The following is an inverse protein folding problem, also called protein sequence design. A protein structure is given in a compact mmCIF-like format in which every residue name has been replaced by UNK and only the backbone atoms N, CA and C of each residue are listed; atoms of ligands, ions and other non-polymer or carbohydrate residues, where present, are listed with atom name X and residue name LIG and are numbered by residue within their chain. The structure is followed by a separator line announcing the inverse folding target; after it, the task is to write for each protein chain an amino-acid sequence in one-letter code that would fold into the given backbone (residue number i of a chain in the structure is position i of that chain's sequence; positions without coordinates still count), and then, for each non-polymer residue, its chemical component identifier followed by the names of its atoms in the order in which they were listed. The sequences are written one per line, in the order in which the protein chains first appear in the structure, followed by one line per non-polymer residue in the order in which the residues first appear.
data_IF_050606583867
#
_entry.id   IF_050606583867
#
_cell.length_a   1.000
_cell.length_b   1.000
_cell.length_c   1.000
_cell.angle_alpha   90.00
_cell.angle_beta   90.00
_cell.angle_gamma   90.00
#
_symmetry.space_group_name_H-M   'P 1'
#
loop_
_entity.id
_entity.type
_entity.pdbx_description
1 polymer ?
#
# COMPACT_ATOMS: atom_id res chain seq x y z
N UNK A 1 -21.08 -7.39 9.95
CA UNK A 1 -20.11 -8.21 8.70
C UNK A 1 -19.00 -8.94 9.78
N UNK A 2 -18.95 -9.92 9.04
CA UNK A 2 -18.04 -10.80 9.44
C UNK A 2 -16.00 -10.83 8.82
N UNK A 3 -15.61 -10.61 9.49
CA UNK A 3 -14.07 -10.14 9.52
C UNK A 3 -12.73 -10.95 9.44
N UNK A 4 -13.31 -12.32 9.74
CA UNK A 4 -12.50 -13.78 9.02
C UNK A 4 -12.35 -13.91 7.97
N UNK A 5 -11.11 -14.25 7.31
CA UNK A 5 -11.08 -14.69 6.06
C UNK A 5 -11.79 -15.90 6.11
N UNK A 6 -12.48 -15.74 4.65
CA UNK A 6 -13.03 -16.42 3.80
C UNK A 6 -12.12 -17.46 3.32
N UNK A 7 -12.35 -18.58 2.99
CA UNK A 7 -12.00 -20.14 2.39
C UNK A 7 -11.01 -19.66 1.28
N UNK A 8 -11.48 -19.03 0.22
CA UNK A 8 -10.48 -18.15 -0.63
C UNK A 8 -9.39 -17.39 -0.16
N UNK A 9 -9.66 -16.62 0.80
CA UNK A 9 -8.49 -15.41 1.22
C UNK A 9 -7.53 -16.29 2.05
N UNK A 10 -8.29 -17.45 2.88
CA UNK A 10 -7.25 -18.22 3.24
C UNK A 10 -6.35 -19.03 2.45
N UNK A 11 -6.27 -19.59 1.74
CA UNK A 11 -6.08 -20.45 0.81
C UNK A 11 -4.96 -19.68 0.17
N UNK A 12 -4.93 -18.21 -0.30
CA UNK A 12 -4.61 -17.07 -0.99
C UNK A 12 -3.45 -16.92 0.37
N UNK A 13 -3.76 -16.71 1.67
CA UNK A 13 -3.08 -16.65 2.60
C UNK A 13 -1.87 -17.51 2.89
N UNK A 14 -2.19 -18.89 2.66
CA UNK A 14 -1.35 -20.05 2.64
C UNK A 14 -0.19 -20.34 1.61
N UNK A 15 -1.05 -19.84 0.09
CA UNK A 15 0.52 -19.54 -0.76
C UNK A 15 1.26 -18.69 -0.66
N UNK A 16 1.10 -17.71 -0.07
CA UNK A 16 1.80 -16.22 -0.08
C UNK A 16 2.78 -16.72 0.97
N UNK A 17 2.62 -17.07 2.27
CA UNK A 17 2.78 -17.74 3.55
C UNK A 17 4.27 -18.73 2.86
N UNK A 18 3.86 -19.93 2.37
CA UNK A 18 4.44 -20.91 2.36
C UNK A 18 5.59 -20.43 0.99
N UNK A 19 5.24 -19.18 0.66
CA UNK A 19 6.19 -18.76 -0.47
C UNK A 19 7.77 -18.06 0.41
N UNK A 20 6.80 -17.25 1.16
CA UNK A 20 7.73 -16.42 1.69
C UNK A 20 8.34 -17.17 2.79
N UNK A 21 7.86 -18.04 3.23
CA UNK A 21 8.93 -18.65 4.58
C UNK A 21 10.20 -19.63 3.95
N UNK A 22 10.25 -19.37 2.50
CA UNK A 22 11.01 -20.03 2.10
C UNK A 22 12.29 -19.32 1.26
N UNK A 23 11.70 -18.01 0.89
CA UNK A 23 12.36 -17.13 0.06
C UNK A 23 11.51 -16.09 -0.35
N UNK A 24 11.76 -14.60 0.58
CA UNK A 24 11.31 -13.33 0.89
C UNK A 24 11.57 -12.51 -0.43
N UNK A 25 12.12 -13.29 -2.11
CA UNK A 25 12.48 -12.27 -2.89
C UNK A 25 11.42 -12.01 -4.06
N UNK A 26 11.51 -11.37 -4.87
CA UNK A 26 10.60 -10.87 -5.85
C UNK A 26 10.54 -11.85 -6.30
N UNK A 27 11.60 -12.58 -6.86
CA UNK A 27 11.40 -13.94 -8.08
C UNK A 27 11.10 -14.99 -7.30
N UNK A 28 10.94 -14.92 -6.37
CA UNK A 28 10.32 -15.96 -5.12
C UNK A 28 8.43 -16.12 -5.74
N UNK A 29 8.13 -14.55 -5.21
CA UNK A 29 6.77 -14.47 -5.35
C UNK A 29 5.95 -14.85 -6.72
N UNK A 30 7.09 -14.38 -7.94
CA UNK A 30 7.09 -14.81 -8.95
C UNK A 30 6.55 -16.21 -9.04
N UNK A 31 8.00 -16.88 -8.88
CA UNK A 31 8.06 -18.28 -9.08
C UNK A 31 7.01 -18.73 -8.68
N UNK A 32 6.56 -18.76 -6.81
CA UNK A 32 5.78 -19.36 -6.59
C UNK A 32 3.64 -18.50 -7.15
N UNK A 33 3.91 -17.86 -8.09
CA UNK A 33 3.06 -17.66 -8.43
C UNK A 33 2.03 -16.60 -7.90
N UNK A 34 2.16 -15.91 -6.75
CA UNK A 34 1.60 -14.43 -6.31
C UNK A 34 1.34 -13.47 -7.10
N UNK A 35 2.11 -13.50 -8.14
CA UNK A 35 1.99 -12.28 -8.82
C UNK A 35 1.01 -12.32 -10.00
N UNK A 36 0.55 -13.45 -10.17
CA UNK A 36 -0.42 -14.41 -11.03
C UNK A 36 -1.69 -14.29 -10.43
N UNK A 37 -2.24 -14.08 -8.96
CA UNK A 37 -2.99 -14.10 -8.58
C UNK A 37 -4.30 -13.25 -8.74
N UNK A 38 -3.37 -11.70 -8.90
CA UNK A 38 -4.85 -10.79 -9.41
C UNK A 38 -5.33 -10.79 -11.20
N UNK A 39 -3.76 -11.43 -11.55
CA UNK A 39 -4.13 -11.26 -13.39
C UNK A 39 -4.75 -11.72 -13.80
N UNK A 40 -5.77 -11.23 -14.71
CA UNK A 40 -6.92 -11.91 -15.14
C UNK A 40 -6.90 -13.56 -15.95
N UNK A 41 -7.91 -14.39 -15.83
CA UNK A 41 -7.57 -15.46 -16.54
C UNK A 41 -6.86 -15.58 -17.96
N UNK A 42 -7.80 -15.09 -18.54
CA UNK A 42 -7.32 -14.59 -19.89
C UNK A 42 -5.82 -14.17 -20.23
N UNK A 43 -5.45 -13.62 -19.21
CA UNK A 43 -4.11 -13.53 -19.18
C UNK A 43 -2.68 -14.53 -18.59
N UNK A 44 -3.75 -15.60 -17.80
CA UNK A 44 -2.93 -16.45 -17.28
C UNK A 44 -2.31 -16.42 -16.03
N UNK A 45 -3.30 -15.68 -15.18
CA UNK A 45 -3.94 -15.22 -13.80
C UNK A 45 -4.61 -16.27 -13.41
N UNK A 46 -5.48 -15.75 -11.96
CA UNK A 46 -6.59 -16.38 -11.25
C UNK A 46 -7.81 -15.60 -11.11
N UNK A 47 -7.17 -14.26 -11.52
CA UNK A 47 -8.45 -13.30 -11.32
C UNK A 47 -8.85 -12.90 -10.38
N UNK A 48 -8.55 -13.22 -8.64
CA UNK A 48 -8.88 -12.75 -7.66
C UNK A 48 -9.14 -11.36 -7.28
N UNK A 49 -9.98 -11.05 -6.78
CA UNK A 49 -10.69 -10.14 -6.33
C UNK A 49 -9.87 -8.86 -5.36
N UNK A 50 -10.29 -7.60 -5.35
CA UNK A 50 -9.42 -6.71 -4.33
C UNK A 50 -9.70 -7.33 -3.50
N UNK A 51 -10.46 -7.80 -1.95
CA UNK A 51 -10.88 -8.51 -1.08
C UNK A 51 -9.28 -9.51 -0.65
N UNK A 52 -8.85 -10.37 -2.12
CA UNK A 52 -8.02 -11.54 -1.91
C UNK A 52 -6.53 -10.71 -2.04
N UNK A 53 -6.19 -9.69 -3.00
CA UNK A 53 -5.21 -8.64 -2.99
C UNK A 53 -4.30 -7.98 -2.22
N UNK A 54 -5.54 -7.31 -1.09
CA UNK A 54 -5.36 -6.99 0.27
C UNK A 54 -4.92 -8.32 1.09
N UNK A 55 -5.46 -9.15 1.01
CA UNK A 55 -4.68 -10.52 1.35
C UNK A 55 -3.42 -10.60 1.57
N UNK A 56 -3.11 -10.85 -0.13
CA UNK A 56 -1.73 -10.89 -0.59
C UNK A 56 -0.79 -9.76 0.29
N UNK A 57 -1.04 -8.92 0.12
CA UNK A 57 -0.28 -7.29 0.65
C UNK A 57 -0.63 -7.71 2.29
N UNK A 58 -1.36 -7.88 2.96
CA UNK A 58 -1.20 -8.48 4.13
C UNK A 58 0.05 -9.35 4.73
N UNK A 59 0.17 -10.03 4.10
CA UNK A 59 0.91 -11.28 4.28
C UNK A 59 2.19 -10.58 3.75
N UNK A 60 2.47 -10.30 2.50
CA UNK A 60 4.08 -9.94 2.48
C UNK A 60 4.20 -8.63 3.15
N UNK A 61 3.09 -8.01 4.16
CA UNK A 61 3.71 -6.76 5.10
C UNK A 61 3.84 -7.81 6.39
N UNK A 62 3.31 -8.98 6.84
CA UNK A 62 3.89 -9.53 7.59
C UNK A 62 5.12 -10.20 7.73
N UNK A 63 5.79 -10.92 6.88
CA UNK A 63 6.95 -11.10 6.54
C UNK A 63 7.99 -10.11 6.31
N UNK A 64 7.67 -8.65 6.69
CA UNK A 64 8.63 -7.65 6.39
C UNK A 64 9.19 -7.41 5.17
N UNK A 65 8.46 -8.01 4.56
CA UNK A 65 9.43 -8.06 2.55
C UNK A 65 9.40 -6.78 2.16
N UNK A 66 10.36 -6.53 1.78
CA UNK A 66 10.86 -5.39 0.57
C UNK A 66 10.98 -5.92 -0.59
N UNK A 67 9.93 -5.26 -1.55
CA UNK A 67 10.01 -6.11 -2.89
C UNK A 67 8.81 -5.00 -3.40
N UNK A 68 9.02 -4.87 -5.23
CA UNK A 68 8.04 -4.14 -5.81
C UNK A 68 6.46 -4.55 -5.27
N UNK A 69 6.10 -5.33 -4.77
CA UNK A 69 4.40 -5.92 -4.53
C UNK A 69 3.17 -5.08 -4.32
N UNK A 70 3.99 -4.03 -3.20
CA UNK A 70 2.87 -3.31 -2.99
C UNK A 70 2.81 -2.32 -4.44
N UNK A 71 4.00 -1.91 -4.69
CA UNK A 71 3.89 -0.89 -6.21
C UNK A 71 3.19 -1.19 -7.15
N UNK A 72 3.11 -2.89 -7.65
CA UNK A 72 2.98 -4.12 -8.87
C UNK A 72 0.98 -4.00 -8.32
N UNK A 73 0.80 -4.93 -7.33
CA UNK A 73 -0.06 -5.31 -7.09
C UNK A 73 -1.16 -4.30 -6.59
N UNK A 74 -0.63 -3.52 -5.41
CA UNK A 74 -1.60 -2.72 -4.95
C UNK A 74 -1.90 -1.08 -5.71
N UNK A 75 -0.91 -0.63 -6.09
CA UNK A 75 -0.78 0.56 -6.96
C UNK A 75 -0.93 0.26 -8.33
N UNK A 76 -0.52 -0.65 -8.90
CA UNK A 76 -0.49 -1.00 -10.37
C UNK A 76 -1.62 -1.71 -10.83
N UNK A 77 -1.61 -3.18 -10.13
CA UNK A 77 -2.74 -3.94 -10.86
C UNK A 77 -4.30 -3.29 -10.68
N UNK A 78 -4.48 -2.88 -9.24
CA UNK A 78 -5.37 -2.98 -8.76
C UNK A 78 -6.50 -1.87 -9.43
N UNK A 79 -5.64 -0.77 -9.26
CA UNK A 79 -6.17 0.79 -10.31
C UNK A 79 -6.40 -0.36 -12.21
N UNK A 80 -5.57 -0.84 -12.71
CA UNK A 80 -5.96 -1.17 -13.68
C UNK A 80 -7.00 -2.17 -13.90
N UNK A 81 -7.18 -2.75 -12.94
CA UNK A 81 -8.59 -4.04 -12.89
C UNK A 81 -9.86 -3.21 -12.80
N UNK A 82 -9.77 -2.14 -11.53
CA UNK A 82 -10.84 -1.26 -11.89
C UNK A 82 -11.16 -0.10 -12.94
N UNK A 83 -10.50 0.16 -13.28
CA UNK A 83 -10.67 1.13 -14.79
C UNK A 83 -10.07 1.23 -15.80
N UNK A 84 -9.29 0.40 -16.22
CA UNK A 84 -8.87 0.07 -17.60
C UNK A 84 -9.63 -0.53 -18.48
N UNK A 85 -10.21 -0.17 -19.73
CA UNK A 85 -11.02 -1.64 -20.77
C UNK A 85 -9.87 -2.75 -20.78
N UNK A 86 -10.61 -4.08 -21.47
CA UNK A 86 -10.14 -4.84 -21.27
C UNK A 86 -8.70 -4.83 -22.17
N UNK A 87 -8.47 -4.28 -22.86
CA UNK A 87 -7.39 -4.13 -24.13
C UNK A 87 -6.27 -3.52 -23.57
N UNK A 88 -7.07 -2.67 -22.38
CA UNK A 88 -6.01 -1.83 -21.59
C UNK A 88 -4.94 -2.71 -20.78
N UNK A 89 -5.84 -3.60 -19.73
CA UNK A 89 -5.46 -4.52 -18.84
C UNK A 89 -4.23 -5.44 -19.73
N UNK A 90 -5.08 -5.92 -20.58
CA UNK A 90 -4.39 -6.96 -22.04
C UNK A 90 -3.17 -6.33 -22.18
N UNK A 91 -2.82 -5.13 -22.62
CA UNK A 91 -2.12 -4.70 -22.55
C UNK A 91 -0.83 -4.04 -21.71
N UNK A 92 -1.21 -3.68 -20.74
CA UNK A 92 -0.60 -3.36 -19.07
C UNK A 92 -0.54 -4.43 -17.88
N UNK A 93 -1.50 -5.36 -18.10
CA UNK A 93 -0.75 -7.01 -17.00
C UNK A 93 -0.31 -8.24 -17.24
N UNK A 94 -0.20 -7.83 -18.95
CA UNK A 94 0.39 -9.40 -19.64
C UNK A 94 1.75 -9.52 -19.02
N UNK A 95 2.52 -9.07 -18.59
CA UNK A 95 3.44 -9.46 -18.09
C UNK A 95 3.59 -9.85 -16.55
N UNK A 96 2.57 -9.00 -15.52
CA UNK A 96 2.71 -9.70 -14.31
C UNK A 96 2.83 -10.26 -13.88
N UNK A 97 2.33 -11.42 -14.57
CA UNK A 97 2.20 -12.59 -13.79
C UNK A 97 4.07 -13.63 -13.79
N UNK A 98 4.35 -12.78 -14.81
CA UNK A 98 6.07 -13.39 -15.37
C UNK A 98 6.87 -12.18 -14.22
N UNK A 99 6.96 -11.46 -13.74
CA UNK A 99 7.44 -10.47 -12.78
C UNK A 99 7.54 -9.34 -13.33
N UNK A 100 6.75 -9.28 -14.45
CA UNK A 100 6.59 -7.35 -14.38
C UNK A 100 6.32 -6.66 -13.70
N UNK A 101 7.28 -5.46 -13.63
CA UNK A 101 6.77 -4.85 -12.28
C UNK A 101 5.99 -3.23 -12.91
N UNK A 102 4.88 -2.79 -12.06
CA UNK A 102 4.13 -1.65 -12.13
C UNK A 102 4.48 -0.75 -11.22
N UNK A 103 3.99 0.63 -11.42
CA UNK A 103 3.79 1.48 -10.28
C UNK A 103 3.19 2.70 -10.36
N UNK A 104 2.43 3.13 -9.75
CA UNK A 104 2.18 4.73 -9.42
C UNK A 104 2.45 5.67 -9.35
N UNK A 105 2.58 7.37 -9.91
CA UNK A 105 2.60 8.23 -9.48
C UNK A 105 1.81 9.08 -8.96
N UNK A 106 1.45 9.50 -7.65
CA UNK A 106 0.17 9.84 -7.06
C UNK A 106 0.12 11.26 -6.29
N UNK A 107 1.61 11.21 -5.94
CA UNK A 107 1.79 11.88 -4.68
C UNK A 107 2.78 13.44 -5.85
N UNK A 108 2.44 14.57 -5.57
CA UNK A 108 3.03 15.73 -5.90
C UNK A 108 4.13 16.61 -4.83
N UNK A 109 4.68 17.43 -5.32
CA UNK A 109 5.31 18.42 -4.22
C UNK A 109 4.62 18.77 -3.59
N UNK A 110 4.89 18.08 -2.08
CA UNK A 110 3.51 19.01 -0.83
C UNK A 110 2.79 18.64 -0.66
N UNK A 111 2.18 17.48 -1.36
CA UNK A 111 0.65 17.12 -1.47
C UNK A 111 1.18 15.72 -1.66
N UNK A 112 0.37 14.81 -0.56
CA UNK A 112 0.22 13.01 -0.35
C UNK A 112 -1.42 13.09 -1.19
N UNK A 113 -1.29 12.58 -2.15
CA UNK A 113 -2.88 11.69 -2.84
C UNK A 113 -3.93 12.82 -2.85
N UNK A 114 -3.10 14.08 -3.87
CA UNK A 114 -4.28 14.81 -4.00
C UNK A 114 -5.35 14.40 -4.72
N UNK A 115 -6.55 14.72 -4.52
CA UNK A 115 -7.94 14.71 -5.47
C UNK A 115 -7.85 15.11 -6.52
N UNK A 116 -7.10 16.49 -6.46
CA UNK A 116 -6.60 17.78 -7.73
C UNK A 116 -5.57 17.98 -8.08
N UNK A 117 -4.92 16.72 -8.65
CA UNK A 117 -3.09 16.75 -8.51
C UNK A 117 -2.82 18.24 -9.86
N UNK A 118 -2.13 19.05 -9.26
CA UNK A 118 -1.47 20.14 -9.95
C UNK A 118 -0.76 19.50 -11.28
N UNK A 119 -0.03 18.46 -11.37
CA UNK A 119 0.26 17.78 -13.10
C UNK A 119 -0.66 17.80 -13.91
N UNK A 120 -0.45 18.25 -14.73
CA UNK A 120 -1.55 18.55 -16.17
C UNK A 120 -1.69 17.41 -17.27
N UNK A 121 -2.61 17.41 -17.36
CA UNK A 121 -2.91 16.58 -19.12
C UNK A 121 -3.85 16.98 -20.00
N UNK A 122 -3.34 17.89 -20.88
CA UNK A 122 -3.98 18.50 -22.22
C UNK A 122 -3.33 18.30 -23.14
N UNK A 123 -4.34 18.32 -24.55
CA UNK A 123 -3.91 17.92 -25.81
C UNK A 123 -3.00 16.81 -26.09
N UNK A 124 -3.23 15.75 -25.18
CA UNK A 124 -2.67 14.20 -25.54
C UNK A 124 -1.35 14.67 -24.86
N UNK A 125 -0.66 15.63 -23.76
CA UNK A 125 0.43 15.68 -23.24
C UNK A 125 0.56 15.86 -21.60
N UNK A 126 1.47 15.69 -21.02
CA UNK A 126 1.37 15.00 -19.62
C UNK A 126 2.60 16.12 -19.23
N UNK A 127 2.39 17.00 -18.23
CA UNK A 127 3.83 17.84 -17.87
C UNK A 127 3.24 17.90 -16.33
N UNK A 128 4.41 17.82 -15.27
CA UNK A 128 4.33 18.07 -14.11
C UNK A 128 5.50 17.23 -13.22
N UNK A 129 5.28 16.90 -11.87
CA UNK A 129 6.40 16.29 -11.22
C UNK A 129 5.79 15.43 -9.85
N UNK A 130 6.38 14.77 -9.93
CA UNK A 130 5.30 12.92 -9.00
C UNK A 130 6.81 13.04 -7.82
N UNK A 131 6.41 13.03 -6.78
CA UNK A 131 6.96 12.69 -5.87
C UNK A 131 7.04 10.80 -5.42
N UNK A 132 7.77 10.16 -4.54
CA UNK A 132 7.66 9.33 -3.91
C UNK A 132 6.97 7.81 -4.86
N UNK A 133 7.90 7.80 -6.04
CA UNK A 133 7.16 6.66 -6.73
C UNK A 133 8.09 5.50 -6.50
N UNK A 134 7.49 4.65 -5.86
CA UNK A 134 8.58 3.28 -5.60
C UNK A 134 8.91 2.54 -7.00
N UNK A 135 10.00 1.98 -7.37
CA UNK A 135 10.10 1.40 -8.54
C UNK A 135 10.05 1.84 -9.76
N UNK A 136 10.07 3.32 -9.59
CA UNK A 136 9.67 3.75 -11.57
C UNK A 136 10.31 3.02 -11.93
N UNK A 137 12.24 3.42 -11.76
CA UNK A 137 13.01 2.65 -13.06
C UNK A 137 12.87 1.38 -13.58
N UNK A 138 12.51 0.05 -12.71
CA UNK A 138 12.25 -1.14 -12.73
C UNK A 138 10.99 -1.33 -13.35
N UNK A 139 10.14 -0.14 -13.63
CA UNK A 139 8.64 -0.33 -14.08
C UNK A 139 8.79 -0.66 -15.05
N UNK A 140 7.64 -1.28 -15.62
CA UNK A 140 6.91 -1.41 -17.61
C UNK A 140 6.12 -0.33 -17.76
N UNK A 141 5.48 -0.01 -16.45
CA UNK A 141 4.55 1.01 -16.66
C UNK A 141 3.85 2.24 -15.50
N UNK A 142 3.82 3.37 -15.22
CA UNK A 142 3.52 4.12 -14.45
C UNK A 142 1.69 4.68 -14.90
N UNK A 143 1.01 4.26 -13.78
CA UNK A 143 -0.19 4.96 -13.94
C UNK A 143 -0.14 6.64 -13.13
N UNK A 144 -0.42 7.87 -14.02
CA UNK A 144 -0.26 8.78 -13.82
C UNK A 144 -1.49 9.33 -13.13
N UNK A 145 -1.63 9.95 -12.04
CA UNK A 145 -3.11 10.93 -12.03
C UNK A 145 -2.47 12.24 -12.18
N UNK A 146 -3.41 13.03 -13.31
CA UNK A 146 -3.36 14.39 -13.38
C UNK A 146 -4.47 15.14 -12.82
N UNK A 147 -4.73 16.52 -13.38
CA UNK A 147 -6.04 17.69 -12.89
C UNK A 147 -7.58 17.26 -14.03
N UNK A 148 -7.10 16.53 -14.79
CA UNK A 148 -8.27 16.06 -15.85
C UNK A 148 -8.25 14.41 -16.46
N UNK A 149 -7.28 13.62 -15.65
CA UNK A 149 -7.32 12.13 -16.26
C UNK A 149 -6.28 11.63 -15.67
N UNK A 150 -6.58 10.38 -15.54
CA UNK A 150 -5.30 9.70 -15.18
C UNK A 150 -4.84 8.72 -16.56
N UNK A 151 -3.22 8.66 -16.66
CA UNK A 151 -2.79 8.20 -17.59
C UNK A 151 -1.83 7.13 -17.52
N UNK A 152 -1.58 5.95 -17.98
CA UNK A 152 -0.66 5.03 -18.04
C UNK A 152 0.60 5.33 -19.08
N UNK A 153 2.11 5.97 -18.40
CA UNK A 153 3.37 6.29 -18.97
C UNK A 153 3.80 5.33 -18.87
N UNK A 154 5.26 4.97 -19.92
CA UNK A 154 5.92 4.14 -19.87
C UNK A 154 6.95 5.03 -19.14
N UNK A 155 8.22 4.75 -18.24
CA UNK A 155 9.44 5.37 -17.82
C UNK A 155 10.13 5.49 -18.52
N UNK A 156 10.23 5.00 -19.65
CA UNK A 156 10.94 5.66 -20.94
C UNK A 156 10.88 6.07 -21.80
N UNK A 157 9.49 6.76 -21.75
CA UNK A 157 8.80 7.53 -22.53
C UNK A 157 9.59 8.83 -23.08
N UNK A 158 10.16 9.28 -23.99
CA UNK A 158 10.75 10.97 -24.40
C UNK A 158 9.84 11.78 -23.28
N UNK A 159 10.65 12.30 -22.31
CA UNK A 159 10.61 13.81 -21.67
C UNK A 159 9.70 12.98 -20.59
N UNK A 160 9.79 11.47 -19.83
CA UNK A 160 10.08 11.23 -18.78
C UNK A 160 12.02 11.47 -18.24
N UNK A 161 12.09 12.24 -16.88
CA UNK A 161 13.05 12.31 -16.13
C UNK A 161 13.04 11.36 -14.80
N UNK A 162 13.71 10.43 -13.83
CA UNK A 162 14.08 9.59 -13.07
C UNK A 162 14.99 10.20 -11.99
N UNK A 163 14.52 10.88 -11.34
CA UNK A 163 15.58 11.02 -9.80
C UNK A 163 15.66 10.21 -8.57
N UNK A 164 16.65 9.24 -8.35
CA UNK A 164 16.21 8.57 -7.04
C UNK A 164 16.25 9.32 -5.90
N UNK A 165 15.58 8.87 -4.90
CA UNK A 165 15.06 9.45 -3.83
C UNK A 165 15.37 8.35 -2.51
N UNK A 166 16.21 8.97 -1.67
CA UNK A 166 16.46 7.94 -0.30
C UNK A 166 14.95 7.46 0.64
N UNK A 167 15.02 6.45 0.48
CA UNK A 167 13.75 5.83 1.55
C UNK A 167 14.55 5.24 3.02
N UNK A 168 13.68 5.12 4.06
CA UNK A 168 14.30 4.63 4.89
C UNK A 168 14.72 3.24 5.09
N UNK A 169 13.60 2.40 4.16
CA UNK A 169 14.07 0.81 4.17
C UNK A 169 14.99 0.60 3.03
N UNK A 170 15.76 1.36 2.34
CA UNK A 170 16.42 1.11 1.41
C UNK A 170 15.89 0.37 -0.13
N UNK A 171 14.32 0.69 -0.53
CA UNK A 171 13.86 0.35 -1.41
C UNK A 171 14.35 1.60 -2.73
N UNK A 172 13.95 1.07 -3.47
CA UNK A 172 14.13 1.87 -4.63
C UNK A 172 12.63 2.71 -4.94
N UNK A 173 13.01 3.80 -5.29
CA UNK A 173 12.44 5.22 -4.79
C UNK A 173 12.58 6.69 -6.04
N UNK A 174 11.54 7.14 -6.37
CA UNK A 174 11.92 8.09 -7.18
C UNK A 174 11.02 9.09 -7.45
N UNK A 175 11.89 10.83 -7.94
CA UNK A 175 11.05 11.97 -8.03
C UNK A 175 10.64 11.65 -9.66
N UNK A 176 9.64 11.91 -10.12
CA UNK A 176 9.33 11.61 -11.71
C UNK A 176 8.95 12.98 -11.86
N UNK A 177 9.72 13.10 -13.30
CA UNK A 177 8.96 14.72 -13.95
C UNK A 177 8.72 14.41 -15.45
N UNK A 178 7.60 15.01 -15.81
CA UNK A 178 6.75 14.85 -16.97
C UNK A 178 6.95 16.28 -17.75
N UNK A 179 7.92 16.38 -18.77
CA UNK A 179 8.47 17.46 -19.50
C UNK A 179 7.65 17.43 -20.77
N UNK A 180 6.51 17.53 -21.12
CA UNK A 180 5.45 17.92 -22.33
C UNK A 180 5.37 16.35 -22.98
N UNK A 181 5.54 14.95 -21.93
CA UNK A 181 5.03 13.61 -22.30
C UNK A 181 4.15 13.44 -23.38
N UNK A 182 4.19 12.69 -24.99
CA UNK A 182 3.33 12.53 -25.47
C UNK A 182 2.37 11.34 -25.08
N UNK A 183 1.51 11.27 -24.51
CA UNK A 183 0.14 10.73 -24.22
C UNK A 183 -0.70 10.02 -25.55
N UNK A 184 -0.78 8.83 -25.87
CA UNK A 184 -1.77 8.52 -26.92
C UNK A 184 -2.88 8.25 -25.92
N UNK A 185 -4.12 8.48 -27.04
CA UNK A 185 -5.98 8.39 -26.27
C UNK A 185 -5.80 6.58 -25.83
N UNK A 186 -5.87 5.78 -26.22
CA UNK A 186 -5.54 4.43 -25.53
C UNK A 186 -4.68 4.43 -24.88
N UNK A 187 -3.55 5.16 -24.38
CA UNK A 187 -3.21 5.26 -22.58
C UNK A 187 -3.45 5.94 -21.80
N UNK A 188 -4.93 6.70 -22.07
CA UNK A 188 -6.07 7.57 -21.02
C UNK A 188 -6.78 6.43 -20.72
N UNK A 189 -7.08 6.37 -18.77
CA UNK A 189 -7.78 5.82 -18.39
C UNK A 189 -9.51 6.20 -18.56
N UNK A 190 -10.31 5.99 -19.83
CA UNK A 190 -11.74 6.95 -19.26
C UNK A 190 -12.39 6.51 -18.47
N UNK A 191 -13.07 7.64 -17.98
CA UNK A 191 -13.71 7.68 -16.62
C UNK A 191 -12.75 7.81 -15.34
N UNK A 192 -12.05 7.56 -15.45
CA UNK A 192 -10.81 7.50 -14.27
C UNK A 192 -10.86 8.69 -13.62
N UNK A 193 -10.70 8.69 -12.30
CA UNK A 193 -10.42 10.09 -11.19
C UNK A 193 -8.90 9.26 -10.82
N UNK A 194 -8.46 10.52 -10.02
CA UNK A 194 -7.69 10.80 -8.97
C UNK A 194 -8.03 10.49 -7.66
N UNK A 195 -9.10 10.79 -7.75
CA UNK A 195 -9.81 10.22 -6.40
C UNK A 195 -10.05 8.64 -6.04
N UNK A 196 -10.46 8.08 -7.52
CA UNK A 196 -10.87 6.51 -7.02
C UNK A 196 -9.08 5.58 -7.12
N UNK A 197 -8.64 6.09 -8.16
CA UNK A 197 -7.34 5.57 -8.16
C UNK A 197 -6.67 5.80 -6.31
N UNK A 198 -6.97 7.25 -5.71
CA UNK A 198 -6.12 7.61 -4.23
C UNK A 198 -7.04 6.60 -3.01
N UNK A 199 -8.44 6.50 -3.34
CA UNK A 199 -9.14 5.24 -2.60
C UNK A 199 -8.89 3.75 -2.67
N UNK A 200 -8.20 3.41 -3.83
CA UNK A 200 -7.72 2.01 -3.76
C UNK A 200 -6.27 2.03 -3.48
N UNK A 201 -4.92 2.98 -3.97
CA UNK A 201 -4.23 3.22 -3.42
C UNK A 201 -3.93 3.30 -1.50
N UNK A 202 -4.97 3.83 -0.81
CA UNK A 202 -4.90 3.97 0.38
C UNK A 202 -5.15 2.59 0.90
N UNK A 203 -5.99 2.33 0.54
CA UNK A 203 -7.05 0.60 0.98
C UNK A 203 -5.49 -0.56 1.10
N UNK A 204 -5.34 -0.41 -0.14
CA UNK A 204 -3.86 -1.51 -0.34
C UNK A 204 -2.82 -1.02 0.70
N UNK A 205 -2.45 -0.08 0.81
CA UNK A 205 -1.26 0.74 1.99
C UNK A 205 -2.16 0.28 3.35
N UNK A 206 -3.33 0.64 3.62
CA UNK A 206 -3.65 -0.03 5.12
C UNK A 206 -3.38 -1.43 4.74
N UNK A 207 -4.18 -2.16 3.82
CA UNK A 207 -4.05 -3.76 3.96
C UNK A 207 -2.45 -4.20 4.66
N UNK A 208 -1.46 -3.63 3.44
CA UNK A 208 0.20 -4.05 3.78
C UNK A 208 0.51 -3.65 4.87
N UNK A 209 -0.21 -2.02 5.89
CA UNK A 209 0.29 -1.77 6.98
C UNK A 209 0.05 -3.33 8.28
N UNK A 210 -1.25 -3.51 8.05
CA UNK A 210 -1.64 -4.53 8.57
C UNK A 210 -1.07 -5.83 8.93
N UNK A 211 -0.27 -6.01 7.74
CA UNK A 211 0.54 -6.81 7.81
C UNK A 211 1.86 -6.67 8.80
N UNK A 212 2.55 -5.21 8.19
CA UNK A 212 3.57 -5.12 8.59
C UNK A 212 3.28 -5.34 10.37
N UNK A 213 2.20 -4.43 10.95
CA UNK A 213 2.15 -4.16 12.26
C UNK A 213 1.74 -5.64 13.29
N UNK A 214 1.10 -6.17 12.50
CA UNK A 214 1.31 -7.91 13.25
C UNK A 214 2.26 -8.66 13.17
N UNK A 215 3.22 -8.51 11.99
CA UNK A 215 4.04 -8.88 11.89
C UNK A 215 5.29 -8.86 13.10
N UNK A 216 5.30 -7.41 13.13
CA UNK A 216 6.06 -7.08 14.06
C UNK A 216 5.88 -7.12 15.74
N UNK A 217 4.27 -7.34 15.75
CA UNK A 217 3.79 -7.36 17.28
C UNK A 217 4.04 -9.37 17.54
N UNK A 218 4.10 -9.81 16.60
CA UNK A 218 4.24 -11.42 16.65
C UNK A 218 5.56 -11.17 17.01
N UNK A 219 6.87 -10.70 16.32
CA UNK A 219 8.14 -11.32 15.91
C UNK A 219 8.46 -10.63 17.48
N UNK A 220 7.83 -9.23 18.14
CA UNK A 220 8.29 -8.99 19.51
C UNK A 220 7.79 -10.06 20.59
N UNK A 221 6.59 -9.81 20.29
CA UNK A 221 5.88 -11.14 21.17
C UNK A 221 6.93 -12.62 21.61
N UNK A 222 7.23 -12.82 20.29
CA UNK A 222 8.50 -14.38 20.30
C UNK A 222 9.44 -14.11 21.31
N UNK A 223 10.27 -12.44 21.12
CA UNK A 223 11.29 -12.15 21.78
C UNK A 223 10.92 -12.60 22.94
N UNK A 224 10.32 -11.41 23.36
CA UNK A 224 10.06 -11.33 25.00
C UNK A 224 9.88 -11.94 25.56
N UNK A 225 8.77 -13.57 24.84
CA UNK A 225 8.90 -14.79 25.51
C UNK A 225 10.15 -15.40 25.97
N UNK A 226 10.78 -15.44 25.08
CA UNK A 226 12.10 -16.40 25.14
C UNK A 226 13.33 -15.67 25.85
N UNK A 227 13.39 -14.49 25.94
CA UNK A 227 14.52 -13.33 26.08
C UNK A 227 14.02 -13.42 27.87
N UNK A 228 15.61 -13.79 28.36
CA UNK A 228 15.36 -13.55 29.70
C UNK A 228 16.38 -12.78 30.55
N UNK A 229 15.85 -11.63 31.52
CA UNK A 229 16.61 -10.83 32.44
C UNK A 229 16.25 -10.75 34.07
N UNK A 230 16.97 -10.30 34.55
CA UNK A 230 16.58 -10.82 36.32
C UNK A 230 15.92 -11.71 36.62
N UNK A 231 16.34 -12.99 35.65
CA UNK A 231 15.95 -14.41 36.23
C UNK A 231 14.74 -15.09 35.55
N UNK A 232 14.08 -14.37 34.76
CA UNK A 232 12.98 -14.42 34.35
C UNK A 232 12.65 -13.57 32.90
N UNK A 233 11.50 -14.65 31.93
CA UNK A 233 11.37 -13.67 30.72
C UNK A 233 10.93 -12.62 30.61
N UNK A 234 11.40 -11.65 30.18
CA UNK A 234 10.67 -10.16 29.31
C UNK A 234 8.84 -10.08 29.63
N UNK A 235 8.41 -10.90 28.82
CA UNK A 235 7.14 -11.13 29.03
C UNK A 235 6.09 -10.98 30.38
N UNK A 236 6.88 -11.47 31.38
CA UNK A 236 6.70 -11.75 33.16
C UNK A 236 6.46 -10.42 33.76
N UNK A 237 6.77 -9.81 32.89
CA UNK A 237 6.90 -7.87 33.44
C UNK A 237 5.75 -6.90 33.36
N UNK A 238 4.83 -7.00 33.76
CA UNK A 238 3.63 -6.03 33.75
C UNK A 238 4.23 -4.75 32.94
N UNK A 239 5.07 -4.03 32.86
CA UNK A 239 5.12 -3.09 31.68
C UNK A 239 5.61 -3.07 30.43
N UNK A 240 5.89 -4.45 30.00
CA UNK A 240 6.09 -5.32 29.04
C UNK A 240 4.90 -5.73 28.78
N UNK A 241 3.79 -6.56 29.25
CA UNK A 241 3.08 -6.93 29.17
C UNK A 241 2.00 -5.72 28.81
N UNK A 242 1.59 -4.41 29.53
CA UNK A 242 0.94 -3.63 28.97
C UNK A 242 1.14 -2.79 27.86
N UNK A 243 2.72 -2.99 27.65
CA UNK A 243 3.19 -2.49 26.14
C UNK A 243 2.59 -3.09 24.96
N UNK A 244 2.50 -4.29 25.16
CA UNK A 244 2.36 -5.42 24.22
C UNK A 244 0.36 -5.05 24.11
N UNK A 245 0.24 -4.87 24.94
CA UNK A 245 -1.21 -5.18 24.71
C UNK A 245 -1.46 -3.89 23.90
N UNK A 246 -0.99 -2.86 23.89
CA UNK A 246 -1.15 -1.37 23.38
C UNK A 246 -1.04 -2.00 22.28
N UNK A 247 0.38 -2.25 21.77
CA UNK A 247 0.07 -2.91 20.31
C UNK A 247 -0.68 -3.66 20.14
N UNK A 248 -1.22 -4.84 20.40
CA UNK A 248 -1.93 -5.52 20.01
C UNK A 248 -3.11 -4.57 19.38
N UNK A 249 -3.68 -4.02 20.34
CA UNK A 249 -4.82 -2.94 20.11
C UNK A 249 -4.89 -2.21 18.96
N UNK A 250 -3.64 -1.63 18.47
CA UNK A 250 -3.28 -1.11 17.45
C UNK A 250 -3.30 -1.42 16.23
N UNK A 251 -2.68 -2.73 16.50
CA UNK A 251 -2.90 -3.93 15.41
C UNK A 251 -3.93 -4.02 14.44
N UNK A 252 -4.88 -4.66 15.90
CA UNK A 252 -6.36 -5.06 15.65
C UNK A 252 -7.24 -4.21 15.04
N UNK A 253 -7.02 -2.44 15.24
CA UNK A 253 -7.46 -1.43 14.49
C UNK A 253 -7.18 -1.26 13.44
N UNK A 254 -6.16 -1.52 12.97
CA UNK A 254 -5.40 -0.67 11.99
C UNK A 254 -5.97 -2.32 10.50
N UNK A 255 -6.06 -3.31 11.39
CA UNK A 255 -6.63 -4.59 10.28
C UNK A 255 -8.12 -4.45 9.96
N UNK A 256 -8.84 -4.64 11.21
CA UNK A 256 -10.21 -4.17 11.10
C UNK A 256 -10.55 -2.89 10.07
N UNK A 257 -9.66 -1.70 10.41
CA UNK A 257 -10.51 -0.53 9.28
C UNK A 257 -9.71 -0.67 7.65
N UNK A 258 -8.89 -1.74 7.41
CA UNK A 258 -8.12 -1.56 6.26
C UNK A 258 -9.27 -2.63 5.43
N UNK A 259 -9.84 -4.04 6.23
CA UNK A 259 -10.83 -4.63 5.84
C UNK A 259 -11.98 -4.28 5.71
N UNK A 260 -12.58 -3.42 6.52
CA UNK A 260 -13.79 -2.36 6.40
C UNK A 260 -13.80 -1.71 4.81
N UNK A 261 -13.02 -0.97 4.59
CA UNK A 261 -12.79 -0.23 3.31
C UNK A 261 -12.56 -1.10 2.27
N UNK A 262 -11.66 -1.91 2.68
CA UNK A 262 -11.34 -3.37 1.37
C UNK A 262 -12.67 -3.73 0.88
N UNK A 263 -13.55 -4.32 1.58
CA UNK A 263 -15.15 -4.79 1.59
C UNK A 263 -16.35 -3.95 1.32
N UNK A 264 -15.66 -2.57 1.48
CA UNK A 264 -16.70 -1.26 0.87
C UNK A 264 -16.31 -1.38 -0.65
N UNK A 265 -15.32 -1.09 -1.05
CA UNK A 265 -14.77 -0.67 -2.25
C UNK A 265 -14.87 -1.73 -3.08
N UNK A 266 -15.02 -3.32 -2.49
CA UNK A 266 -15.78 -4.71 -3.72
C UNK A 266 -16.64 -4.14 -4.01
N UNK A 267 -17.74 -3.85 -2.86
CA UNK A 267 -19.00 -3.69 -3.20
C UNK A 267 -19.85 -2.90 -4.22
N UNK A 268 -20.19 -3.35 -4.90
CA UNK A 268 -21.01 -2.03 -6.62
C UNK A 268 -21.76 -1.23 -5.53
N UNK A 269 -22.23 0.13 -6.33
CA UNK A 269 -22.87 0.92 -5.80
C UNK A 269 -22.69 2.12 -4.61
N UNK A 270 -23.39 2.05 -4.02
CA UNK A 270 -24.03 3.36 -2.76
C UNK A 270 -22.30 2.86 -1.75
N UNK A 271 -22.05 1.46 -1.73
CA UNK A 271 -21.18 1.77 -0.33
C UNK A 271 -19.87 1.97 -0.88
N UNK A 272 -19.19 2.38 -2.17
CA UNK A 272 -18.05 2.62 -2.65
C UNK A 272 -18.08 3.81 -2.88
N UNK A 273 -19.37 4.43 -2.87
CA UNK A 273 -19.03 5.95 -2.37
C UNK A 273 -19.21 6.49 -1.25
N UNK A 274 -19.33 5.51 0.03
CA UNK A 274 -19.47 6.67 0.80
C UNK A 274 -18.17 5.91 2.06
N UNK A 275 -17.23 5.30 1.14
CA UNK A 275 -15.86 4.88 1.94
C UNK A 275 -14.75 5.72 2.28
N UNK A 276 -15.35 7.05 1.64
CA UNK A 276 -14.06 8.01 2.06
C UNK A 276 -13.92 8.37 3.22
N UNK A 277 -14.85 8.77 4.19
CA UNK A 277 -14.69 8.84 5.66
C UNK A 277 -14.01 7.47 6.09
N UNK A 278 -13.71 6.71 6.10
CA UNK A 278 -13.24 5.30 6.48
C UNK A 278 -12.05 5.51 6.22
N UNK A 279 -11.83 5.47 4.99
CA UNK A 279 -10.72 5.70 3.91
C UNK A 279 -9.61 6.22 4.89
N UNK A 280 -10.24 7.84 5.39
CA UNK A 280 -9.86 8.79 6.06
C UNK A 280 -9.04 8.56 7.41
N UNK A 281 -10.18 7.77 7.94
CA UNK A 281 -10.32 7.17 9.27
C UNK A 281 -8.89 5.92 8.66
N UNK A 282 -8.83 4.96 8.23
CA UNK A 282 -7.77 4.12 8.12
C UNK A 282 -6.14 5.29 7.89
N UNK A 283 -6.32 6.09 6.90
CA UNK A 283 -5.51 6.60 6.51
C UNK A 283 -4.56 7.78 8.05
N UNK A 284 -5.33 7.83 9.02
CA UNK A 284 -5.39 8.56 10.21
C UNK A 284 -4.60 7.87 11.14
N UNK A 285 -5.42 6.32 11.46
CA UNK A 285 -4.56 5.17 11.78
C UNK A 285 -3.04 4.75 11.78
N UNK A 286 -2.78 4.71 10.46
CA UNK A 286 -1.74 4.09 9.54
C UNK A 286 -0.87 5.23 9.83
N UNK A 287 -0.87 6.75 9.67
CA UNK A 287 -0.17 7.58 10.10
C UNK A 287 0.25 7.58 11.34
N UNK A 288 -0.93 7.88 12.38
CA UNK A 288 -0.96 8.15 14.15
C UNK A 288 -0.35 7.21 14.81
N UNK A 289 -0.85 5.73 14.40
CA UNK A 289 -0.63 4.96 15.01
C UNK A 289 0.41 4.12 14.77
N UNK A 290 0.98 3.66 13.46
CA UNK A 290 1.58 2.43 13.11
C UNK A 290 3.38 2.93 13.78
N UNK A 291 3.46 4.40 13.47
CA UNK A 291 4.97 4.59 13.84
C UNK A 291 4.89 4.39 15.65
N UNK A 292 4.67 4.92 15.98
CA UNK A 292 4.49 4.85 17.97
C UNK A 292 4.47 3.45 18.31
N UNK A 293 4.07 2.21 17.61
CA UNK A 293 3.79 0.93 17.85
C UNK A 293 5.16 0.51 17.29
N UNK A 294 5.65 1.22 16.41
CA UNK A 294 7.20 -0.02 15.73
C UNK A 294 7.93 1.06 16.43
N UNK A 295 8.04 1.80 17.20
CA UNK A 295 8.41 2.41 17.94
C UNK A 295 8.93 1.77 20.09
N UNK A 296 7.67 0.88 19.89
CA UNK A 296 7.55 0.17 21.01
C UNK A 296 8.30 -1.44 21.12
N UNK A 297 7.90 -1.88 19.20
CA UNK A 297 8.30 -2.97 19.37
C UNK A 297 10.05 -2.51 19.34
N UNK A 298 10.41 -1.81 18.54
CA UNK A 298 11.88 -1.91 18.66
C UNK A 298 12.46 -1.53 19.80
N UNK A 299 11.97 -1.00 20.61
CA UNK A 299 12.25 -0.77 22.26
C UNK A 299 12.36 -1.86 22.97
N UNK A 300 11.13 -2.46 22.87
CA UNK A 300 11.49 -4.20 23.39
C UNK A 300 12.40 -5.42 23.07
N UNK A 301 13.05 -5.04 21.71
CA UNK A 301 14.03 -5.65 21.49
C UNK A 301 15.44 -5.10 22.13
N UNK A 302 15.86 -3.84 22.75
CA UNK A 302 16.52 -3.48 23.20
C UNK A 302 17.99 -3.27 21.71
N UNK A 303 19.21 -3.65 22.14
CA UNK A 303 19.67 -3.74 21.23
C UNK A 303 19.93 -4.82 19.74
N UNK A 304 19.34 -6.01 20.03
CA UNK A 304 19.08 -6.49 19.19
C UNK A 304 17.61 -5.59 17.98
N UNK A 305 17.23 -4.86 18.36
CA UNK A 305 16.34 -4.19 17.26
C UNK A 305 17.27 -3.27 16.17
N UNK A 306 18.35 -2.89 16.73
CA UNK A 306 19.31 -2.09 16.07
C UNK A 306 20.44 -2.58 15.15
N UNK A 307 20.09 -4.39 15.44
CA UNK A 307 20.74 -5.21 14.75
C UNK A 307 20.27 -5.20 13.47
N UNK A 308 21.09 -4.70 11.91
CA UNK A 308 21.04 -4.75 10.69
C UNK A 308 20.74 -6.31 10.02
N UNK A 309 20.90 -7.47 10.57
CA UNK A 309 20.71 -8.99 10.26
C UNK A 309 19.20 -8.99 10.76
N UNK A 310 18.63 -8.63 12.06
CA UNK A 310 17.46 -8.86 12.76
C UNK A 310 16.23 -8.23 11.62
N UNK A 311 15.23 -8.97 11.37
CA UNK A 311 14.49 -7.89 10.65
C UNK A 311 13.44 -7.11 11.33
N UNK A 312 13.41 -6.96 12.33
CA UNK A 312 12.76 -5.69 13.22
C UNK A 312 12.72 -4.12 12.58
N UNK A 313 13.99 -4.11 11.74
CA UNK A 313 14.70 -2.53 11.73
C UNK A 313 13.75 -2.56 9.72
N UNK A 314 13.33 -3.51 9.27
CA UNK A 314 12.33 -4.04 7.98
C UNK A 314 11.39 -3.29 8.34
N UNK A 315 10.39 -3.52 9.22
CA UNK A 315 9.22 -3.46 9.71
C UNK A 315 9.02 -1.74 10.08
N UNK A 316 10.09 -0.93 10.71
CA UNK A 316 10.30 -0.02 11.39
C UNK A 316 10.40 1.11 10.19
N UNK A 317 11.42 0.85 9.58
CA UNK A 317 12.13 1.71 8.03
C UNK A 317 10.66 1.88 7.07
N UNK A 318 9.83 0.61 6.56
CA UNK A 318 8.95 0.73 6.14
C UNK A 318 7.40 1.46 6.49
N UNK A 319 7.36 1.42 7.72
CA UNK A 319 5.99 2.69 8.09
C UNK A 319 6.71 3.87 8.34
N UNK A 320 7.81 4.13 8.64
CA UNK A 320 8.35 5.57 7.86
C UNK A 320 8.33 6.04 6.54
N UNK A 321 8.70 5.41 5.92
CA UNK A 321 7.94 5.61 4.20
C UNK A 321 6.56 5.35 3.91
N UNK A 322 5.74 4.92 4.49
CA UNK A 322 4.53 5.08 4.38
C UNK A 322 3.70 5.71 5.15
N UNK A 323 4.07 6.35 6.03
CA UNK A 323 3.46 7.56 7.14
C UNK A 323 4.14 8.69 6.19
N UNK A 324 5.13 8.95 5.67
CA UNK A 324 5.46 10.17 4.87
C UNK A 324 4.83 10.07 3.42
N UNK A 325 4.87 9.12 2.65
CA UNK A 325 3.80 8.42 1.62
C UNK A 325 2.07 9.41 1.85
N UNK A 326 1.82 8.70 2.75
CA UNK A 326 0.61 9.50 3.07
C UNK A 326 0.46 10.93 3.69
N UNK A 327 1.76 11.73 3.91
CA UNK A 327 1.21 13.19 3.80
C UNK A 327 1.57 13.13 5.92
N UNK A 328 1.38 11.93 6.90
CA UNK A 328 1.44 11.87 8.05
C UNK A 328 0.19 12.12 8.78
N UNK A 329 0.72 12.14 10.12
CA UNK A 329 -1.28 12.33 10.63
C UNK A 329 -1.78 13.36 10.60
N UNK A 330 -1.29 14.76 10.67
CA UNK A 330 -1.89 15.92 10.78
C UNK A 330 -2.26 16.24 9.54
N UNK A 331 -2.12 16.00 8.35
CA UNK A 331 -2.92 15.90 7.06
C UNK A 331 -3.68 15.17 6.84
N UNK A 332 -3.69 13.92 7.16
CA UNK A 332 -4.79 13.00 7.75
C UNK A 332 -5.81 13.54 8.37
N UNK A 333 -5.46 13.87 9.80
CA UNK A 333 -6.79 14.83 10.81
C UNK A 333 -7.47 15.77 10.00
N UNK A 334 -6.79 16.96 9.19
CA UNK A 334 -7.56 17.90 8.44
C UNK A 334 -8.33 17.38 7.36
N UNK A 335 -7.96 16.19 6.54
CA UNK A 335 -9.02 15.49 5.75
C UNK A 335 -10.20 15.67 6.18
N UNK A 336 -10.33 14.28 7.26
CA UNK A 336 -11.14 13.77 8.26
C UNK A 336 -12.27 14.98 8.89
N UNK A 337 -11.15 16.11 9.19
CA UNK A 337 -12.29 16.85 9.90
C UNK A 337 -12.59 18.30 8.98
N UNK A 338 -12.46 18.37 7.76
CA UNK A 338 -12.82 18.78 6.55
C UNK A 338 -14.21 18.20 6.30
N UNK A 339 -14.40 17.09 6.14
CA UNK A 339 -15.13 16.26 5.98
C UNK A 339 -16.35 16.38 6.39
N UNK A 340 -16.66 16.36 7.71
CA UNK A 340 -17.01 16.57 8.57
C UNK A 340 -17.81 18.13 8.78
N UNK A 341 -16.92 18.70 8.75
CA UNK A 341 -17.61 20.34 8.54
C UNK A 341 -18.69 20.60 7.33
N UNK A 342 -18.28 20.20 6.18
CA UNK A 342 -19.01 20.24 4.81
C UNK A 342 -20.42 19.22 5.07
N UNK A 343 -20.35 18.59 5.60
CA UNK A 343 -21.54 17.62 6.05
C UNK A 343 -22.47 18.10 6.71
N UNK A 344 -22.22 18.49 8.12
CA UNK A 344 -22.40 19.68 8.86
C UNK A 344 -23.46 20.90 8.49
N UNK A 345 -22.77 21.14 7.38
CA UNK A 345 -23.82 22.39 6.75
C UNK A 345 -24.28 22.51 6.01
N UNK A 346 -24.24 20.69 5.21
CA UNK A 346 -25.71 20.45 4.33
C UNK A 346 -26.76 19.65 5.11
N UNK A 347 -26.26 19.41 6.36
CA UNK A 347 -27.64 19.15 7.03
C UNK A 347 -28.29 19.20 7.99
N UNK A 348 -27.92 20.87 7.69
CA UNK A 348 -28.82 22.41 8.02
C UNK A 348 -29.59 23.32 7.49
N UNK A 349 -30.05 22.61 6.02
CA UNK A 349 -30.29 23.28 5.29
C UNK A 349 -31.93 22.08 5.04
#
# INVERSE_FOLDING_TARGET
MDFDLTAEQQAVADVVTSVLDRDNSWSALVAGGVTALAVPERLGGDGVGLPEVGTVLTEIGRHGTITPALATLGLGVVPLLDLASAEQQDRYLAGVAKGAVLSAALNEPGAALPDRPPTTFANGRLSGTKVGVAYAEQADWLIVTADSAVVVVSPKADGVQLVRTPTSNGSDEYTVTFADVAVAVSDVLAGASAHRVNQLALAMIGAFTDGLVAGALRLTADYVAERKQFGKPLSTFQTVAAQLAEVYIASRTIGLAAKSVIWQLSQEGRAAADADDDLDVLGYWVTSQAPPVMQTCHHLHGGMGMDITYPMHRYYSTIKDLTRLLGGPSLRLDLLGGRELVGAQCSST
#
